data_IF_327894798521
#
_entry.id   IF_327894798521
#
_cell.length_a   1.000
_cell.length_b   1.000
_cell.length_c   1.000
_cell.angle_alpha   90.00
_cell.angle_beta   90.00
_cell.angle_gamma   90.00
#
_symmetry.space_group_name_H-M   'P 1'
#
loop_
_entity.id
_entity.type
_entity.pdbx_description
1 polymer ?
#
# COMPACT_ATOMS: atom_id res chain seq x y z
N UNK A 1 -23.57 39.71 -20.45
CA UNK A 1 -24.51 38.50 -19.91
C UNK A 1 -24.25 37.34 -20.42
N UNK A 2 -23.82 36.67 -19.30
CA UNK A 2 -23.00 35.07 -18.55
C UNK A 2 -23.72 34.45 -18.04
N UNK A 3 -24.56 33.48 -18.88
CA UNK A 3 -25.54 32.26 -18.74
C UNK A 3 -25.49 31.57 -17.30
N UNK A 4 -25.64 32.00 -16.02
CA UNK A 4 -25.64 31.16 -15.00
C UNK A 4 -26.45 30.09 -15.26
N UNK A 5 -26.22 29.15 -15.77
CA UNK A 5 -26.41 28.02 -16.12
C UNK A 5 -26.89 27.16 -14.70
N UNK A 6 -28.55 27.36 -14.07
CA UNK A 6 -28.43 26.61 -13.15
C UNK A 6 -27.85 25.09 -13.05
N UNK A 7 -27.37 24.30 -12.91
CA UNK A 7 -27.00 23.01 -12.27
C UNK A 7 -28.35 22.49 -12.03
N UNK A 8 -29.16 21.65 -12.71
CA UNK A 8 -30.56 20.72 -12.76
C UNK A 8 -29.82 19.96 -11.54
N UNK A 9 -30.15 19.98 -10.20
CA UNK A 9 -29.73 18.85 -9.24
C UNK A 9 -30.06 17.72 -9.31
N UNK A 10 -30.69 16.97 -9.96
CA UNK A 10 -31.21 15.82 -11.05
C UNK A 10 -30.01 14.99 -11.26
N UNK A 11 -29.18 16.47 -12.67
CA UNK A 11 -27.76 15.82 -13.21
C UNK A 11 -26.48 15.41 -12.56
N UNK A 12 -26.61 15.89 -11.04
CA UNK A 12 -25.54 15.38 -9.55
C UNK A 12 -25.91 13.77 -9.55
N UNK A 13 -27.19 13.73 -9.23
CA UNK A 13 -27.45 12.36 -8.69
C UNK A 13 -27.29 11.13 -9.42
N UNK A 14 -26.80 11.06 -10.80
CA UNK A 14 -26.44 10.16 -11.42
C UNK A 14 -25.24 9.76 -11.44
N UNK A 15 -23.67 10.60 -11.66
CA UNK A 15 -22.36 10.25 -11.35
C UNK A 15 -22.51 10.03 -9.81
N UNK A 16 -23.38 10.55 -8.46
CA UNK A 16 -23.13 9.82 -7.56
C UNK A 16 -23.44 8.25 -7.08
N UNK A 17 -24.22 7.79 -7.65
CA UNK A 17 -25.00 6.31 -8.01
C UNK A 17 -24.12 5.92 -8.38
N UNK A 18 -23.28 5.98 -9.57
CA UNK A 18 -22.52 5.12 -10.16
C UNK A 18 -21.20 4.87 -9.39
N UNK A 19 -20.46 5.82 -8.60
CA UNK A 19 -19.42 6.23 -7.94
C UNK A 19 -19.49 4.93 -6.76
N UNK A 20 -20.64 5.41 -5.83
CA UNK A 20 -21.34 4.57 -4.94
C UNK A 20 -21.42 2.94 -5.28
N UNK A 21 -21.94 2.58 -6.24
CA UNK A 21 -21.33 0.93 -7.18
C UNK A 21 -20.09 0.51 -7.28
N UNK A 22 -19.44 1.45 -7.95
CA UNK A 22 -17.33 1.09 -7.58
C UNK A 22 -17.12 1.02 -6.79
N UNK A 23 -17.42 1.66 -5.59
CA UNK A 23 -16.68 1.68 -4.16
C UNK A 23 -17.38 0.40 -3.27
N UNK A 24 -18.43 -0.59 -4.01
CA UNK A 24 -18.90 -1.47 -2.97
C UNK A 24 -18.10 -2.84 -3.64
N UNK A 25 -17.88 -2.78 -4.47
CA UNK A 25 -16.70 -4.23 -5.23
C UNK A 25 -15.29 -4.10 -4.66
N UNK A 26 -15.26 -3.44 -4.14
CA UNK A 26 -13.36 -3.54 -3.64
C UNK A 26 -13.67 -4.13 -2.30
N UNK A 27 -14.37 -5.01 -1.82
CA UNK A 27 -14.54 -5.74 -0.61
C UNK A 27 -14.62 -7.27 -0.77
N UNK A 28 -13.98 -7.55 -1.91
CA UNK A 28 -13.87 -8.98 -1.58
C UNK A 28 -13.13 -9.44 -0.55
N UNK A 29 -13.82 -10.50 0.27
CA UNK A 29 -13.07 -11.46 0.77
C UNK A 29 -12.58 -12.72 0.51
N UNK A 30 -10.88 -12.47 0.17
CA UNK A 30 -10.02 -13.67 -0.27
C UNK A 30 -10.35 -14.62 0.67
N UNK A 31 -10.08 -15.73 0.53
CA UNK A 31 -9.72 -17.13 1.65
C UNK A 31 -8.07 -17.48 1.49
N UNK A 32 -8.13 -17.20 3.10
CA UNK A 32 -6.18 -16.90 3.25
C UNK A 32 -5.44 -18.04 2.53
N UNK A 33 -5.83 -19.30 1.80
CA UNK A 33 -4.82 -19.64 1.00
C UNK A 33 -4.66 -19.25 -0.61
N UNK A 34 -5.84 -18.64 -0.81
CA UNK A 34 -5.71 -18.00 -2.51
C UNK A 34 -4.68 -16.69 -2.08
N UNK A 35 -4.22 -15.88 -0.99
CA UNK A 35 -3.45 -15.12 -1.08
C UNK A 35 -2.06 -15.34 -1.45
N UNK A 36 -1.87 -16.99 -0.82
CA UNK A 36 -0.82 -17.10 -1.27
C UNK A 36 0.21 -17.53 -2.93
N UNK A 37 -0.99 -17.65 -3.58
CA UNK A 37 -0.82 -18.02 -4.86
C UNK A 37 -0.81 -16.10 -5.77
N UNK A 38 -0.83 -15.24 -4.85
CA UNK A 38 -1.13 -13.48 -5.40
C UNK A 38 0.18 -13.24 -5.20
N UNK A 39 0.53 -13.35 -3.71
CA UNK A 39 2.25 -12.74 -3.31
C UNK A 39 3.29 -13.43 -4.33
N UNK A 40 3.87 -13.44 -4.70
CA UNK A 40 5.24 -13.91 -5.39
C UNK A 40 6.19 -13.62 -4.35
N UNK A 41 6.73 -14.48 -4.50
CA UNK A 41 8.33 -14.69 -3.51
C UNK A 41 9.34 -13.22 -4.10
N UNK A 42 9.25 -12.54 -4.69
CA UNK A 42 9.88 -11.73 -5.02
C UNK A 42 9.99 -10.23 -4.64
N UNK A 43 8.39 -10.26 -4.27
CA UNK A 43 7.40 -9.82 -3.23
C UNK A 43 7.49 -9.39 -2.21
N UNK A 44 8.62 -10.58 -1.72
CA UNK A 44 8.68 -10.34 0.09
C UNK A 44 9.44 -8.88 0.63
N UNK A 45 9.21 -8.58 1.34
CA UNK A 45 10.39 -7.44 2.40
C UNK A 45 11.83 -7.79 2.16
N UNK A 46 11.89 -9.07 2.35
CA UNK A 46 13.67 -9.04 1.87
C UNK A 46 13.62 -10.29 1.20
N UNK A 47 13.44 -10.44 0.07
CA UNK A 47 13.62 -11.50 -0.91
C UNK A 47 14.91 -12.60 -0.80
N UNK A 48 15.83 -12.10 -0.12
CA UNK A 48 17.58 -12.29 -0.35
C UNK A 48 18.04 -12.33 1.44
N UNK A 49 17.57 -12.78 2.52
CA UNK A 49 17.36 -12.78 3.79
C UNK A 49 19.20 -12.97 4.19
N UNK A 50 20.20 -14.00 3.74
CA UNK A 50 21.45 -14.06 3.84
C UNK A 50 22.45 -12.87 3.38
N UNK A 51 21.48 -11.92 2.16
CA UNK A 51 22.39 -11.05 1.25
C UNK A 51 22.18 -9.29 2.55
N UNK A 52 20.63 -9.26 3.03
CA UNK A 52 20.61 -8.65 4.06
C UNK A 52 21.06 -8.08 4.99
N UNK A 53 21.17 -9.82 5.70
CA UNK A 53 21.95 -10.18 7.53
C UNK A 53 23.03 -9.63 7.02
N UNK A 54 24.23 -10.37 6.26
CA UNK A 54 25.26 -9.64 5.92
C UNK A 54 26.08 -7.79 5.59
N UNK A 55 24.86 -7.88 5.12
CA UNK A 55 24.59 -6.09 4.91
C UNK A 55 24.79 -5.54 5.82
N UNK A 56 23.75 -5.65 6.94
CA UNK A 56 23.36 -5.46 8.38
C UNK A 56 24.71 -5.53 9.10
N UNK A 57 25.16 -6.76 8.81
CA UNK A 57 26.55 -6.69 9.89
C UNK A 57 28.05 -6.05 9.69
N UNK A 58 27.93 -5.67 8.10
CA UNK A 58 28.90 -4.88 7.98
C UNK A 58 28.82 -3.36 8.05
N UNK A 59 27.16 -2.78 7.67
CA UNK A 59 26.53 -1.68 8.06
C UNK A 59 27.07 -1.63 10.46
N UNK A 60 26.43 -2.42 11.17
CA UNK A 60 26.85 -2.35 12.27
C UNK A 60 27.72 -2.41 12.45
N UNK A 61 29.24 -3.11 11.79
CA UNK A 61 30.77 -3.10 12.06
C UNK A 61 31.49 -1.51 11.11
N UNK A 62 30.46 -0.83 10.87
CA UNK A 62 31.14 0.70 10.30
C UNK A 62 30.36 1.67 10.67
N UNK A 63 29.17 1.80 10.91
CA UNK A 63 27.89 3.21 11.21
C UNK A 63 26.80 2.90 12.33
N UNK A 64 27.21 1.78 13.19
CA UNK A 64 26.26 1.40 14.36
C UNK A 64 26.05 2.92 15.04
N UNK A 65 26.45 3.56 15.39
CA UNK A 65 26.03 4.88 16.43
C UNK A 65 25.67 5.76 15.40
N UNK A 66 24.94 5.51 14.12
CA UNK A 66 24.46 6.73 12.79
C UNK A 66 22.91 6.14 13.05
N UNK A 67 22.17 4.72 14.00
CA UNK A 67 21.12 4.51 13.61
C UNK A 67 21.10 3.64 12.53
N UNK A 68 20.39 2.29 12.84
CA UNK A 68 20.21 1.71 12.06
C UNK A 68 18.46 1.30 10.78
N UNK A 69 18.86 0.18 10.32
CA UNK A 69 17.85 0.00 9.10
C UNK A 69 16.43 -0.63 10.11
N UNK A 70 15.77 0.23 10.75
CA UNK A 70 14.74 -0.74 11.60
C UNK A 70 13.81 -0.50 10.41
N UNK A 71 13.54 -1.02 9.62
CA UNK A 71 12.23 -0.87 8.55
C UNK A 71 11.93 -2.20 8.46
N UNK A 72 11.08 -3.24 9.33
CA UNK A 72 10.68 -4.62 9.23
C UNK A 72 9.21 -4.07 8.59
N UNK A 73 8.83 -4.14 7.54
CA UNK A 73 7.79 -3.74 6.86
C UNK A 73 6.60 -3.91 7.58
N UNK A 74 5.77 -2.63 7.54
CA UNK A 74 4.29 -2.50 8.23
C UNK A 74 4.22 -1.62 9.37
N UNK A 75 5.89 -1.41 10.22
CA UNK A 75 5.47 -0.77 11.20
C UNK A 75 6.00 0.82 11.26
N UNK A 76 5.51 1.79 11.82
CA UNK A 76 5.92 2.75 12.56
C UNK A 76 7.60 2.47 12.85
N UNK A 77 8.18 3.30 12.20
CA UNK A 77 9.42 2.97 11.92
C UNK A 77 10.15 3.56 12.53
N UNK A 78 9.90 3.74 13.99
CA UNK A 78 10.41 4.52 15.63
C UNK A 78 11.51 3.22 15.99
N UNK A 79 12.80 3.56 16.50
CA UNK A 79 13.54 3.01 16.74
C UNK A 79 12.89 3.33 18.08
#
# INVERSE_FOLDING_TARGET
>A
MTFFRKPRLSYLRQPILLCACVVCQACSSVAPWERGTLARPEMSINPNPSLTGLRDHIFSSKEASQGGHSGTGGGCGCN
#
